data_IF_482280473799
#
_entry.id   IF_482280473799
#
_cell.length_a   1.000
_cell.length_b   1.000
_cell.length_c   1.000
_cell.angle_alpha   90.00
_cell.angle_beta   90.00
_cell.angle_gamma   90.00
#
_symmetry.space_group_name_H-M   'P 1'
#
loop_
_entity.id
_entity.type
_entity.pdbx_description
1 polymer ?
#
# COMPACT_ATOMS: atom_id res chain seq x y z
N UNK A 1 17.05 -5.42 -36.44
CA UNK A 1 16.53 -6.29 -35.76
C UNK A 1 15.53 -5.81 -34.95
N UNK A 2 14.02 -6.00 -34.66
CA UNK A 2 13.41 -5.72 -33.85
C UNK A 2 13.05 -6.75 -32.50
N UNK A 3 14.16 -6.25 -31.52
CA UNK A 3 13.69 -7.61 -30.50
C UNK A 3 12.67 -6.92 -29.59
N UNK A 4 11.53 -7.57 -29.98
CA UNK A 4 10.22 -7.77 -29.02
C UNK A 4 10.49 -8.15 -27.76
N UNK A 5 9.89 -6.92 -26.90
CA UNK A 5 10.15 -7.05 -25.53
C UNK A 5 9.02 -8.27 -25.00
N UNK A 6 9.77 -9.13 -24.25
CA UNK A 6 8.70 -10.32 -23.89
C UNK A 6 7.80 -9.68 -23.03
N UNK A 7 6.58 -9.94 -23.19
CA UNK A 7 5.76 -9.45 -22.51
C UNK A 7 5.51 -10.31 -20.67
N UNK A 8 6.47 -10.12 -20.11
CA UNK A 8 6.67 -10.66 -18.59
C UNK A 8 6.36 -9.41 -17.43
N UNK A 9 5.53 -10.11 -15.98
CA UNK A 9 5.43 -9.62 -14.89
C UNK A 9 6.84 -9.62 -14.42
N UNK A 10 7.07 -8.48 -13.57
CA UNK A 10 8.19 -9.15 -12.48
C UNK A 10 7.95 -10.22 -11.69
N UNK A 11 9.05 -10.95 -10.89
CA UNK A 11 8.77 -11.82 -10.08
C UNK A 11 7.52 -11.52 -8.74
N UNK A 12 6.63 -12.27 -7.89
CA UNK A 12 5.92 -11.80 -7.48
C UNK A 12 4.75 -10.92 -7.93
N UNK A 13 4.49 -10.92 -8.55
CA UNK A 13 3.44 -10.08 -9.39
C UNK A 13 2.04 -10.67 -9.68
N UNK A 14 0.90 -9.87 -10.24
CA UNK A 14 0.10 -10.62 -11.03
C UNK A 14 -1.02 -9.66 -11.61
N UNK A 15 -1.47 -10.14 -12.17
CA UNK A 15 -2.84 -9.70 -13.66
C UNK A 15 -3.66 -9.93 -12.64
N UNK A 16 -5.27 -9.27 -12.17
CA UNK A 16 -6.40 -9.60 -12.39
C UNK A 16 -7.97 -9.82 -13.39
N UNK A 17 -8.11 -11.00 -13.72
CA UNK A 17 -8.97 -11.24 -15.11
C UNK A 17 -9.95 -10.21 -14.59
N UNK A 18 -10.89 -9.90 -15.56
CA UNK A 18 -12.01 -9.28 -14.96
C UNK A 18 -12.86 -10.09 -14.31
N UNK A 19 -13.54 -11.32 -14.34
CA UNK A 19 -14.05 -12.24 -13.33
C UNK A 19 -13.41 -12.17 -12.11
N UNK A 20 -12.26 -12.24 -11.92
CA UNK A 20 -11.47 -12.44 -10.62
C UNK A 20 -11.86 -10.68 -10.07
N UNK A 21 -11.60 -9.08 -10.76
CA UNK A 21 -11.59 -8.12 -10.06
C UNK A 21 -13.34 -8.38 -9.84
N UNK A 22 -14.58 -8.50 -10.62
CA UNK A 22 -15.24 -8.28 -10.44
C UNK A 22 -16.23 -8.81 -9.37
N UNK A 23 -15.64 -10.29 -8.54
CA UNK A 23 -15.77 -11.25 -7.77
C UNK A 23 -15.06 -10.21 -6.29
N UNK A 24 -14.47 -9.97 -6.36
CA UNK A 24 -13.65 -9.12 -5.60
C UNK A 24 -14.75 -7.49 -5.00
N UNK A 25 -14.67 -6.86 -5.84
CA UNK A 25 -15.34 -5.56 -5.63
C UNK A 25 -16.57 -5.74 -5.14
N UNK A 26 -17.50 -6.76 -5.69
CA UNK A 26 -18.54 -7.63 -4.79
C UNK A 26 -18.73 -8.11 -3.27
N UNK A 27 -17.73 -8.64 -3.21
CA UNK A 27 -16.96 -8.70 -1.77
C UNK A 27 -17.09 -7.30 -1.02
N UNK A 28 -15.90 -6.87 -1.67
CA UNK A 28 -15.73 -5.21 -1.15
C UNK A 28 -16.99 -4.67 -0.90
N UNK A 29 -17.86 -4.21 -1.59
CA UNK A 29 -19.17 -3.51 -1.80
C UNK A 29 -20.13 -4.23 -0.21
N UNK A 30 -20.05 -5.66 -0.36
CA UNK A 30 -20.71 -6.00 0.68
C UNK A 30 -19.81 -5.82 2.19
N UNK A 31 -18.61 -5.81 2.23
CA UNK A 31 -18.09 -5.39 4.04
C UNK A 31 -18.18 -3.66 3.76
N UNK A 32 -18.12 -3.29 3.00
CA UNK A 32 -18.16 -2.23 3.32
C UNK A 32 -19.68 -1.04 3.59
N UNK A 33 -20.37 -2.17 3.04
CA UNK A 33 -21.73 -1.98 3.07
C UNK A 33 -22.21 -2.08 5.03
N UNK A 34 -21.40 -3.26 5.37
CA UNK A 34 -21.67 -3.38 6.85
C UNK A 34 -20.81 -2.63 7.54
N UNK A 35 -19.90 -1.93 7.08
CA UNK A 35 -18.58 -0.81 8.07
C UNK A 35 -19.60 0.24 8.45
N UNK A 36 -20.34 0.93 7.38
CA UNK A 36 -21.04 1.75 7.18
C UNK A 36 -21.96 2.21 8.04
N UNK A 37 -23.03 1.07 8.57
CA UNK A 37 -23.80 1.03 9.41
C UNK A 37 -23.45 1.25 10.75
N UNK A 38 -21.83 0.91 10.80
CA UNK A 38 -21.28 1.03 12.62
C UNK A 38 -20.51 2.33 12.65
N UNK A 39 -20.51 3.01 11.40
CA UNK A 39 -20.14 4.41 11.14
C UNK A 39 -18.72 4.58 10.91
N UNK A 40 -18.98 3.34 10.65
CA UNK A 40 -16.76 3.77 9.67
C UNK A 40 -17.11 4.79 8.46
N UNK A 41 -16.17 4.95 8.30
CA UNK A 41 -15.70 5.92 6.76
C UNK A 41 -14.94 5.55 6.18
N UNK A 42 -14.68 5.60 5.06
CA UNK A 42 -13.31 5.81 4.17
C UNK A 42 -12.58 6.50 4.17
N UNK A 43 -11.19 6.21 4.25
CA UNK A 43 -9.55 6.60 4.42
C UNK A 43 -9.02 5.89 3.30
N UNK A 44 -8.53 7.18 2.31
CA UNK A 44 -7.21 6.56 1.57
C UNK A 44 -6.08 7.50 2.37
N UNK A 45 -4.66 6.90 2.33
CA UNK A 45 -3.40 6.98 2.37
C UNK A 45 -2.44 7.11 1.43
N UNK A 46 -1.45 7.92 1.13
CA UNK A 46 -1.01 7.38 -0.13
C UNK A 46 -0.30 6.45 -0.16
N UNK A 47 0.05 6.09 -1.15
CA UNK A 47 0.58 4.14 -1.61
C UNK A 47 2.37 4.74 -1.02
N UNK A 48 2.77 6.17 -1.60
CA UNK A 48 4.31 6.57 -1.70
C UNK A 48 4.17 7.62 -0.08
N UNK A 49 5.09 6.64 0.64
CA UNK A 49 5.73 7.34 2.05
C UNK A 49 7.20 7.36 1.93
N UNK A 50 7.15 8.04 3.28
CA UNK A 50 8.83 8.96 3.56
C UNK A 50 9.03 7.17 4.14
N UNK A 51 10.90 6.50 4.02
CA UNK A 51 11.05 5.50 4.30
C UNK A 51 10.94 5.69 6.22
N UNK A 52 11.60 6.89 6.58
CA UNK A 52 11.58 7.38 7.75
C UNK A 52 10.64 6.75 8.32
N UNK A 53 9.68 7.28 7.87
CA UNK A 53 7.75 7.11 8.32
C UNK A 53 7.78 5.25 8.57
N UNK A 54 8.12 5.16 7.63
CA UNK A 54 7.87 3.46 7.46
C UNK A 54 8.44 2.47 8.43
N UNK A 55 10.04 3.19 8.47
CA UNK A 55 11.11 2.39 9.35
C UNK A 55 11.41 2.56 10.96
N UNK A 56 10.82 4.05 11.30
CA UNK A 56 11.32 4.74 12.46
C UNK A 56 12.63 4.68 12.44
N UNK A 57 13.55 4.52 13.60
CA UNK A 57 14.66 4.34 13.67
C UNK A 57 15.00 2.68 14.31
N UNK A 58 14.31 2.11 14.17
CA UNK A 58 14.52 0.54 14.17
C UNK A 58 15.42 0.14 12.54
N UNK A 59 15.78 -1.05 13.22
CA UNK A 59 16.70 -1.62 11.55
C UNK A 59 16.20 -1.53 10.23
N UNK A 60 16.99 -1.39 9.52
CA UNK A 60 15.76 -1.39 7.78
C UNK A 60 15.13 -2.59 7.42
N UNK A 61 13.88 -2.78 7.69
CA UNK A 61 13.31 -4.21 6.82
C UNK A 61 14.42 -4.25 5.64
N UNK A 62 14.53 -5.65 4.74
CA UNK A 62 14.95 -5.68 3.70
C UNK A 62 13.53 -5.55 2.79
N UNK A 63 12.60 -5.82 3.10
CA UNK A 63 11.37 -5.77 2.38
C UNK A 63 10.62 -4.72 2.09
N UNK A 64 11.05 -3.87 1.81
CA UNK A 64 10.89 -2.27 1.30
C UNK A 64 11.09 -2.29 -0.09
N UNK A 65 10.02 -1.83 -0.65
CA UNK A 65 10.05 -1.16 -2.14
C UNK A 65 10.21 -0.14 -2.10
N UNK A 66 11.51 0.53 -2.86
CA UNK A 66 11.95 1.84 -2.72
C UNK A 66 11.46 2.42 -4.14
N UNK A 67 11.19 3.52 -4.13
CA UNK A 67 10.51 3.86 -5.79
C UNK A 67 12.05 5.02 -5.94
N UNK A 68 11.85 4.72 -7.03
CA UNK A 68 12.99 5.37 -7.98
C UNK A 68 12.31 6.42 -8.69
N UNK A 69 12.50 7.65 -9.08
CA UNK A 69 12.41 8.69 -10.28
C UNK A 69 13.40 8.71 -11.25
N UNK A 70 12.82 8.48 -12.35
CA UNK A 70 14.62 8.46 -13.31
C UNK A 70 14.50 10.03 -13.54
N UNK A 71 14.50 11.00 -13.03
CA UNK A 71 14.85 12.68 -13.44
C UNK A 71 15.61 12.56 -12.39
N UNK A 72 17.18 13.28 -12.68
CA UNK A 72 18.10 13.53 -11.67
C UNK A 72 18.30 14.63 -10.57
N UNK A 73 17.27 14.83 -10.27
CA UNK A 73 17.37 15.82 -8.85
C UNK A 73 16.56 15.00 -7.82
N UNK A 74 16.62 13.24 -7.43
CA UNK A 74 16.28 12.96 -6.49
C UNK A 74 17.98 13.53 -5.41
N UNK A 75 17.06 14.24 -4.17
CA UNK A 75 18.00 14.71 -3.16
C UNK A 75 19.24 13.08 -2.92
N UNK A 76 19.64 13.35 -2.46
CA UNK A 76 21.21 12.02 -2.20
C UNK A 76 20.49 11.94 -0.33
N UNK A 77 19.98 12.37 0.16
CA UNK A 77 19.34 12.59 1.26
C UNK A 77 18.47 11.20 1.81
N UNK A 78 18.57 10.39 2.59
CA UNK A 78 18.39 9.30 2.43
C UNK A 78 16.75 9.31 3.22
N UNK A 79 16.81 10.43 4.25
CA UNK A 79 15.56 10.95 4.56
C UNK A 79 14.15 11.33 4.08
N UNK A 80 14.85 11.62 2.70
CA UNK A 80 13.47 11.98 1.56
C UNK A 80 13.45 10.68 1.02
N UNK A 81 13.88 9.12 0.88
CA UNK A 81 13.78 8.34 -0.12
C UNK A 81 12.23 7.70 0.05
N UNK A 82 11.62 7.91 -1.08
CA UNK A 82 10.02 7.40 -1.08
C UNK A 82 10.46 5.90 -1.43
N UNK A 83 9.03 5.37 -0.79
CA UNK A 83 9.13 3.81 -0.53
C UNK A 83 7.29 3.54 -0.63
N UNK A 84 7.23 2.30 -1.04
CA UNK A 84 5.65 1.84 -1.56
C UNK A 84 5.89 1.72 0.05
N UNK A 85 4.27 1.93 0.28
CA UNK A 85 3.89 0.88 2.13
C UNK A 85 3.78 -0.38 1.72
N UNK A 86 4.02 -0.83 2.78
CA UNK A 86 3.77 -2.57 3.06
C UNK A 86 2.82 -2.70 4.29
N UNK A 87 2.20 -2.04 4.32
CA UNK A 87 0.43 -2.33 5.10
C UNK A 87 -0.11 -0.61 4.76
N UNK A 88 -1.38 -0.79 5.96
CA UNK A 88 -1.94 0.52 5.99
C UNK A 88 -2.00 0.94 7.39
N UNK A 89 -1.31 0.09 8.55
CA UNK A 89 -1.32 0.47 9.83
C UNK A 89 -0.44 1.56 9.89
N UNK A 90 1.11 1.65 9.37
CA UNK A 90 2.16 2.61 9.59
C UNK A 90 1.42 4.42 8.77
N UNK A 91 0.43 4.09 7.78
CA UNK A 91 0.14 5.13 6.90
C UNK A 91 -0.46 5.70 8.01
N UNK A 92 -1.72 4.81 8.81
CA UNK A 92 -2.62 5.41 9.52
C UNK A 92 -2.02 6.19 10.46
N UNK A 93 -1.04 5.69 11.12
CA UNK A 93 -0.47 6.11 12.18
C UNK A 93 0.25 7.35 12.29
N UNK A 94 0.62 7.54 11.14
CA UNK A 94 1.35 9.32 10.43
C UNK A 94 0.02 9.74 10.21
N UNK A 95 -1.36 9.55 9.51
CA UNK A 95 -2.23 10.08 9.36
C UNK A 95 -2.72 10.75 10.73
N UNK A 96 -3.12 10.24 11.30
CA UNK A 96 -3.24 10.06 12.95
C UNK A 96 -2.74 11.34 13.27
N UNK A 97 -1.17 10.75 13.76
CA UNK A 97 -0.56 11.79 14.34
C UNK A 97 -0.23 13.52 13.49
N UNK A 98 -0.54 13.57 12.24
CA UNK A 98 -0.65 14.60 11.57
C UNK A 98 -1.69 15.29 11.80
N UNK A 99 -2.98 14.70 11.89
CA UNK A 99 -4.08 15.03 12.10
C UNK A 99 -5.02 15.34 13.26
N UNK A 100 -4.49 14.88 14.63
CA UNK A 100 -4.59 14.67 15.82
C UNK A 100 -5.74 15.84 16.39
N UNK A 101 -5.08 16.92 16.19
CA UNK A 101 -5.99 18.16 16.70
C UNK A 101 -7.29 18.40 16.12
N UNK A 102 -7.54 17.53 14.76
CA UNK A 102 -8.83 17.54 13.74
C UNK A 102 -9.83 16.33 13.73
N UNK A 103 -9.30 15.86 14.08
CA UNK A 103 -9.95 13.85 14.31
C UNK A 103 -10.80 14.14 15.58
N UNK A 104 -12.32 13.53 15.50
CA UNK A 104 -12.88 13.20 16.34
C UNK A 104 -12.75 11.74 16.80
N UNK A 105 -13.10 11.56 18.24
CA UNK A 105 -12.32 10.25 18.23
C UNK A 105 -13.94 10.12 19.45
N UNK A 106 -14.07 8.23 18.81
CA UNK A 106 -13.42 7.58 18.42
C UNK A 106 -13.60 7.37 17.08
N UNK A 107 -12.08 7.15 16.12
CA UNK A 107 -12.16 7.62 14.99
C UNK A 107 -12.38 6.14 14.43
N UNK A 108 -13.38 5.77 13.42
CA UNK A 108 -13.77 4.45 12.95
C UNK A 108 -13.71 4.81 11.44
N UNK A 109 -12.32 4.20 11.02
CA UNK A 109 -12.57 4.50 9.80
C UNK A 109 -12.06 3.03 9.18
N UNK A 110 -11.96 2.91 7.60
CA UNK A 110 -11.75 1.51 6.77
C UNK A 110 -10.83 2.14 5.71
N UNK A 111 -9.79 1.21 5.18
CA UNK A 111 -9.08 1.63 4.07
C UNK A 111 -8.97 0.64 3.36
N UNK A 112 -9.13 0.45 2.08
CA UNK A 112 -8.80 -0.44 1.03
C UNK A 112 -7.48 -0.08 -0.13
N UNK A 113 -6.67 -1.14 0.58
CA UNK A 113 -5.68 -0.24 -1.18
C UNK A 113 -4.12 -1.52 -1.06
N UNK A 114 -3.69 -1.22 -2.19
CA UNK A 114 -2.62 -2.33 -2.18
C UNK A 114 -1.12 -1.93 -1.44
N UNK A 115 -0.39 -2.87 -1.26
CA UNK A 115 0.18 -3.09 -0.41
C UNK A 115 1.52 -3.80 -0.75
N UNK A 116 3.00 -3.21 -0.89
CA UNK A 116 4.42 -3.83 -1.12
C UNK A 116 5.25 -4.46 -0.37
N UNK A 117 5.41 -5.68 -0.50
CA UNK A 117 6.24 -6.37 -0.04
C UNK A 117 7.11 -7.26 -0.43
N UNK A 118 8.58 -6.58 -0.07
CA UNK A 118 9.93 -7.51 -0.74
C UNK A 118 10.33 -8.88 -0.13
N UNK A 119 9.20 -9.41 -0.34
CA UNK A 119 9.28 -10.95 0.34
C UNK A 119 9.85 -11.92 -0.85
N UNK A 120 10.21 -12.89 -0.50
CA UNK A 120 10.63 -14.24 -1.72
C UNK A 120 9.00 -14.61 -2.42
N UNK A 121 8.97 -14.78 -3.49
CA UNK A 121 7.56 -15.15 -3.84
C UNK A 121 7.50 -16.46 -3.50
N UNK A 122 6.52 -16.75 -3.09
CA UNK A 122 5.47 -18.20 -3.14
C UNK A 122 4.11 -18.69 -3.37
N UNK A 123 4.24 -19.70 -3.67
CA UNK A 123 2.75 -20.13 -4.31
C UNK A 123 1.35 -19.49 -3.48
N UNK A 124 0.65 -18.29 -3.77
CA UNK A 124 -0.16 -17.58 -2.78
C UNK A 124 0.39 -16.37 -2.51
N UNK A 125 1.91 -16.31 -2.39
CA UNK A 125 2.53 -15.22 -1.93
C UNK A 125 3.10 -14.38 -2.65
N UNK A 126 2.43 -13.24 -2.94
CA UNK A 126 2.42 -12.40 -4.05
C UNK A 126 3.47 -10.92 -3.24
N UNK A 127 4.09 -10.29 -3.93
CA UNK A 127 4.97 -8.79 -3.59
C UNK A 127 3.77 -7.96 -3.68
N UNK A 128 2.25 -7.94 -4.25
CA UNK A 128 1.79 -6.51 -4.28
C UNK A 128 0.58 -7.86 -4.13
N UNK A 129 -0.66 -6.91 -3.14
CA UNK A 129 -1.77 -7.40 -2.54
C UNK A 129 -2.36 -6.45 -2.41
N UNK A 130 -3.79 -6.73 -2.14
CA UNK A 130 -4.89 -5.38 -1.83
C UNK A 130 -5.22 -5.77 -0.14
N UNK A 131 -5.17 -5.07 0.50
CA UNK A 131 -5.41 -5.00 2.53
C UNK A 131 -6.54 -4.46 2.26
N UNK A 132 -7.25 -4.92 3.04
CA UNK A 132 -8.52 -4.43 3.81
C UNK A 132 -7.84 -4.16 4.97
N UNK A 133 -8.12 -2.66 5.67
CA UNK A 133 -7.68 -2.71 7.21
C UNK A 133 -8.75 -1.66 7.67
N UNK A 134 -9.08 -1.87 9.11
CA UNK A 134 -10.54 -1.14 10.01
C UNK A 134 -9.89 -0.64 11.44
#
# INVERSE_FOLDING_TARGET
MDTLVKPELPGGFKDYSPRQVLARQKMMRAIEGVLRTFGFVPLQTSIAQRRTVLTGEGPVENRLWNMRVDKATINTDPSLTVTARFDLTVPLARYVAENIGSIEFPFRRYEVGDVFRGESPQAGRFCEFMQFDM
#
